data_IF_713921647043
#
_entry.id   IF_713921647043
#
_cell.length_a   1.000
_cell.length_b   1.000
_cell.length_c   1.000
_cell.angle_alpha   90.00
_cell.angle_beta   90.00
_cell.angle_gamma   90.00
#
_symmetry.space_group_name_H-M   'P 1'
#
loop_
_entity.id
_entity.type
_entity.pdbx_description
1 polymer ?
#
# COMPACT_ATOMS: atom_id res chain seq x y z
N UNK A 1 15.20 12.58 22.29
CA UNK A 1 16.21 13.03 21.10
C UNK A 1 14.91 12.56 20.13
N UNK A 2 14.34 13.55 19.59
CA UNK A 2 13.48 13.78 18.35
C UNK A 2 14.28 14.08 16.88
N UNK A 3 15.73 13.83 16.96
CA UNK A 3 16.16 14.21 15.73
C UNK A 3 15.39 13.41 14.36
N UNK A 4 14.26 14.30 13.72
CA UNK A 4 14.42 13.76 12.34
C UNK A 4 15.45 13.58 11.92
N UNK A 5 15.79 12.91 10.44
CA UNK A 5 16.85 12.69 9.87
C UNK A 5 16.54 14.01 8.72
N UNK A 6 16.37 15.64 9.08
CA UNK A 6 16.10 16.28 8.58
C UNK A 6 17.35 16.90 7.07
N UNK A 7 18.30 16.02 7.10
CA UNK A 7 19.12 15.96 5.96
C UNK A 7 18.90 15.64 4.50
N UNK A 8 17.88 14.50 4.80
CA UNK A 8 17.40 13.44 3.31
C UNK A 8 16.14 13.96 3.01
N UNK A 9 15.84 14.14 2.07
CA UNK A 9 14.14 14.27 1.40
C UNK A 9 13.78 12.96 0.71
N UNK A 10 13.04 12.08 1.53
CA UNK A 10 12.78 10.56 1.09
C UNK A 10 11.69 10.87 0.06
N UNK A 11 11.58 11.86 -0.70
CA UNK A 11 10.53 12.21 -1.98
C UNK A 11 11.61 13.14 -3.06
N UNK A 12 12.35 12.99 -2.81
CA UNK A 12 13.17 13.80 -4.08
C UNK A 12 13.81 12.22 -4.69
N UNK A 13 13.13 12.85 -6.02
CA UNK A 13 13.13 11.62 -7.39
C UNK A 13 14.32 11.85 -7.49
N UNK A 14 15.29 12.30 -7.39
CA UNK A 14 16.89 12.11 -7.76
C UNK A 14 17.70 11.35 -6.41
N UNK A 15 17.14 11.18 -5.11
CA UNK A 15 17.73 10.62 -4.54
C UNK A 15 18.34 9.25 -4.80
N UNK A 16 19.74 9.07 -4.44
CA UNK A 16 20.80 8.27 -5.03
C UNK A 16 20.91 6.97 -3.94
N UNK A 17 20.75 5.93 -3.83
CA UNK A 17 21.13 4.96 -2.07
C UNK A 17 20.21 4.99 -1.37
N UNK A 18 18.97 5.62 -1.87
CA UNK A 18 18.01 4.58 -1.31
C UNK A 18 17.74 4.19 0.31
N UNK A 19 18.12 2.68 0.18
CA UNK A 19 18.03 1.76 0.64
C UNK A 19 19.51 1.93 1.77
N UNK A 20 20.95 2.57 1.17
CA UNK A 20 22.12 2.63 2.04
C UNK A 20 21.84 3.41 2.90
N UNK A 21 20.83 4.88 2.50
CA UNK A 21 20.58 5.52 3.52
C UNK A 21 19.61 5.28 4.54
N UNK A 22 18.34 4.25 4.48
CA UNK A 22 17.69 3.82 5.51
C UNK A 22 18.24 2.77 6.08
N UNK A 23 19.45 1.61 6.20
CA UNK A 23 20.11 0.89 6.47
C UNK A 23 20.70 1.30 7.89
N UNK A 24 21.45 2.48 8.35
CA UNK A 24 21.38 2.81 9.74
C UNK A 24 20.38 2.92 10.80
N UNK A 25 19.92 3.51 9.82
CA UNK A 25 18.45 4.19 10.65
C UNK A 25 17.53 2.59 10.83
N UNK A 26 17.50 1.98 10.01
CA UNK A 26 16.65 0.56 10.47
C UNK A 26 17.71 -0.68 11.88
N UNK A 27 19.28 -0.61 11.52
CA UNK A 27 19.88 -1.18 12.09
C UNK A 27 19.44 -0.08 13.71
N UNK A 28 19.94 1.11 13.86
CA UNK A 28 20.09 1.58 15.41
C UNK A 28 18.65 2.04 15.82
N UNK A 29 17.71 2.64 15.03
CA UNK A 29 16.26 3.14 15.46
C UNK A 29 15.37 2.50 15.42
N UNK A 30 15.23 1.42 14.26
CA UNK A 30 13.87 0.59 13.64
C UNK A 30 12.84 1.64 13.55
N UNK A 31 12.48 2.65 14.18
CA UNK A 31 11.75 4.21 13.87
C UNK A 31 12.02 5.50 13.74
N UNK A 32 12.14 5.80 12.80
CA UNK A 32 12.20 7.35 12.50
C UNK A 32 11.97 8.40 11.73
N UNK A 33 11.86 9.47 12.10
CA UNK A 33 10.71 10.79 11.61
C UNK A 33 11.91 11.25 10.44
N UNK A 34 11.06 10.58 9.33
CA UNK A 34 11.58 10.83 8.00
C UNK A 34 10.88 12.01 6.95
N UNK A 35 11.62 13.43 6.67
CA UNK A 35 10.88 14.14 5.41
C UNK A 35 10.74 13.55 4.01
N UNK A 36 9.42 14.08 3.36
CA UNK A 36 8.87 13.63 2.26
C UNK A 36 8.30 14.90 1.58
N UNK A 37 9.39 15.31 1.18
CA UNK A 37 9.15 17.02 0.41
C UNK A 37 8.49 17.94 1.95
N UNK A 38 7.46 18.53 1.82
CA UNK A 38 6.64 19.55 2.61
C UNK A 38 6.45 18.85 4.16
N UNK A 39 6.11 17.82 4.23
CA UNK A 39 5.71 16.70 5.39
C UNK A 39 7.07 16.15 6.34
N UNK A 40 6.77 15.47 7.50
CA UNK A 40 8.10 14.76 7.74
C UNK A 40 6.77 13.72 8.63
N UNK A 41 6.84 12.55 8.71
CA UNK A 41 5.80 10.87 8.97
C UNK A 41 7.10 10.18 10.04
N UNK A 42 6.24 9.21 11.01
CA UNK A 42 6.97 8.25 11.40
C UNK A 42 7.46 7.29 10.49
N UNK A 43 8.29 6.75 10.64
CA UNK A 43 8.17 5.52 9.37
C UNK A 43 8.83 4.10 10.26
N UNK A 44 8.21 3.10 10.08
CA UNK A 44 8.64 1.87 10.90
C UNK A 44 9.93 1.42 9.67
N UNK A 45 10.66 1.16 10.39
CA UNK A 45 11.81 0.37 8.99
C UNK A 45 12.26 -1.14 9.68
N UNK A 46 11.95 -1.89 10.09
CA UNK A 46 12.20 -2.68 10.60
C UNK A 46 10.78 -3.58 10.40
N UNK A 47 10.57 -4.63 9.74
CA UNK A 47 9.88 -6.04 9.24
C UNK A 47 8.58 -6.15 10.17
N UNK A 48 8.82 -6.41 11.77
CA UNK A 48 8.37 -6.93 12.93
C UNK A 48 7.34 -5.69 13.10
N UNK A 49 7.65 -4.41 13.38
CA UNK A 49 7.35 -3.15 13.81
C UNK A 49 6.27 -3.03 12.41
N UNK A 50 6.01 -3.05 11.29
CA UNK A 50 5.25 -3.11 10.27
C UNK A 50 4.15 -3.92 10.07
N UNK A 51 4.86 -5.27 10.58
CA UNK A 51 3.92 -6.46 10.46
C UNK A 51 2.57 -6.09 11.49
N UNK A 52 3.10 -6.24 13.09
CA UNK A 52 2.25 -5.58 13.65
C UNK A 52 1.67 -4.78 13.56
N UNK A 53 1.93 -3.77 12.81
CA UNK A 53 0.86 -2.23 12.87
C UNK A 53 0.17 -2.33 11.69
N UNK A 54 0.41 -3.44 11.03
CA UNK A 54 -0.78 -4.11 9.99
C UNK A 54 -2.02 -4.92 10.37
N UNK A 55 -1.24 -5.60 11.42
CA UNK A 55 -2.56 -6.14 12.37
C UNK A 55 -3.44 -5.10 13.48
N UNK A 56 -2.79 -4.25 13.90
CA UNK A 56 -3.71 -3.60 14.79
C UNK A 56 -4.14 -2.01 14.38
N UNK A 57 -4.95 -2.57 13.66
CA UNK A 57 -5.81 -2.16 12.73
C UNK A 57 -6.95 -0.73 13.37
N UNK A 58 -6.70 -0.54 14.64
CA UNK A 58 -7.63 -0.26 15.71
C UNK A 58 -6.46 1.17 16.19
N UNK A 59 -5.33 0.80 15.96
CA UNK A 59 -4.20 1.91 16.07
C UNK A 59 -4.03 2.45 15.19
N UNK A 60 -3.44 1.59 14.24
CA UNK A 60 -2.85 2.10 13.36
C UNK A 60 -4.12 2.42 11.77
N UNK A 61 -4.59 3.17 11.83
CA UNK A 61 -5.97 3.63 10.99
C UNK A 61 -5.38 3.47 9.43
N UNK A 62 -5.57 3.04 8.10
CA UNK A 62 -5.50 2.82 7.36
C UNK A 62 -6.28 3.66 6.37
N UNK A 63 -7.38 3.61 6.79
CA UNK A 63 -9.00 4.54 6.34
C UNK A 63 -8.54 5.81 6.75
N UNK A 64 -7.72 6.80 7.82
CA UNK A 64 -7.16 7.75 8.24
C UNK A 64 -6.18 8.33 6.97
N UNK A 65 -5.24 7.51 6.59
CA UNK A 65 -3.97 7.65 5.05
C UNK A 65 -4.93 7.63 3.83
N UNK A 66 -5.59 6.49 3.85
CA UNK A 66 -6.49 6.14 2.39
C UNK A 66 -7.64 7.50 2.27
N UNK A 67 -8.32 7.20 2.85
CA UNK A 67 -9.46 8.35 2.63
C UNK A 67 -9.55 9.42 1.82
N UNK A 68 -8.51 10.42 2.46
CA UNK A 68 -8.24 12.16 1.67
C UNK A 68 -7.83 11.58 0.51
N UNK A 69 -7.08 10.20 0.34
CA UNK A 69 -6.25 10.24 -1.39
C UNK A 69 -6.94 9.63 -1.98
N UNK A 70 -8.23 8.66 -1.96
CA UNK A 70 -8.77 7.67 -2.93
C UNK A 70 -10.05 8.48 -2.97
N UNK A 71 -10.66 8.78 -1.86
CA UNK A 71 -12.27 9.22 -2.20
C UNK A 71 -12.80 10.00 -3.04
N UNK A 72 -11.93 10.95 -2.90
CA UNK A 72 -12.14 12.38 -3.72
C UNK A 72 -12.48 11.94 -5.77
N UNK A 73 -11.33 10.72 -5.86
CA UNK A 73 -11.42 10.44 -7.02
C UNK A 73 -12.07 9.15 -7.51
N UNK A 74 -12.23 8.50 -6.60
CA UNK A 74 -12.76 7.20 -6.62
C UNK A 74 -13.88 7.10 -6.05
N UNK A 75 -14.68 7.58 -5.12
CA UNK A 75 -15.56 7.48 -4.58
C UNK A 75 -14.98 6.61 -3.31
N UNK A 76 -16.50 6.39 -2.02
CA UNK A 76 -16.03 5.33 -1.46
C UNK A 76 -15.56 4.32 -1.52
N UNK A 77 -14.77 3.65 -1.03
CA UNK A 77 -14.32 2.52 -1.91
C UNK A 77 -13.35 1.35 -0.41
N UNK A 78 -12.93 -0.62 -0.39
CA UNK A 78 -12.16 -1.09 0.45
C UNK A 78 -11.32 -0.06 0.48
N UNK A 79 -10.53 0.38 -0.41
CA UNK A 79 -9.17 1.07 0.43
C UNK A 79 -9.33 1.82 1.75
N UNK A 80 -10.44 2.32 1.96
CA UNK A 80 -10.70 4.08 2.79
C UNK A 80 -11.55 3.38 3.99
N UNK A 81 -11.53 1.81 3.89
CA UNK A 81 -12.57 1.18 5.37
C UNK A 81 -11.56 0.73 6.07
N UNK A 82 -12.18 0.68 7.46
CA UNK A 82 -11.12 -0.29 8.28
C UNK A 82 -12.00 -1.11 9.04
N UNK A 83 -11.31 -1.85 9.93
CA UNK A 83 -12.16 -2.77 10.73
C UNK A 83 -13.43 -3.56 10.64
N UNK A 84 -14.38 -3.23 10.95
CA UNK A 84 -15.37 -3.82 10.56
C UNK A 84 -16.14 -3.87 9.05
N UNK A 85 -16.15 -2.64 9.01
CA UNK A 85 -16.53 -1.82 7.65
C UNK A 85 -15.66 -2.91 6.47
N UNK A 86 -14.49 -2.89 6.76
CA UNK A 86 -13.19 -3.03 5.75
C UNK A 86 -13.42 -5.04 5.45
N UNK A 87 -13.74 -5.77 6.81
CA UNK A 87 -13.98 -6.74 6.69
C UNK A 87 -15.89 -7.24 6.06
N UNK A 88 -16.59 -6.60 6.07
CA UNK A 88 -18.17 -6.62 5.22
C UNK A 88 -17.74 -6.51 3.72
N UNK A 89 -17.34 -5.12 3.28
CA UNK A 89 -16.96 -5.25 2.28
C UNK A 89 -15.61 -5.95 1.41
N UNK A 90 -15.32 -6.39 1.94
CA UNK A 90 -14.13 -7.42 1.76
C UNK A 90 -14.41 -8.55 1.52
N UNK A 91 -15.73 -9.04 2.17
CA UNK A 91 -15.91 -10.38 2.31
C UNK A 91 -16.88 -10.62 0.99
N UNK A 92 -18.17 -9.64 0.67
CA UNK A 92 -18.31 -9.20 -0.34
C UNK A 92 -17.56 -9.57 -2.03
N UNK A 93 -16.56 -8.90 -1.91
CA UNK A 93 -15.66 -8.92 -3.01
C UNK A 93 -14.61 -10.06 -3.27
N UNK A 94 -13.60 -10.74 -2.37
CA UNK A 94 -12.82 -11.62 -2.17
C UNK A 94 -13.62 -13.22 -2.79
N UNK A 95 -14.61 -13.73 -2.83
CA UNK A 95 -14.92 -14.93 -3.63
C UNK A 95 -14.91 -14.74 -4.96
N UNK A 96 -14.46 -13.62 -6.06
CA UNK A 96 -14.70 -13.77 -7.26
C UNK A 96 -12.96 -13.81 -7.46
N UNK A 97 -11.74 -13.53 -6.15
CA UNK A 97 -10.28 -13.70 -6.34
C UNK A 97 -9.79 -14.62 -5.34
N UNK A 98 -10.75 -15.68 -5.44
CA UNK A 98 -10.07 -16.91 -4.64
C UNK A 98 -9.40 -18.03 -5.73
N UNK A 99 -8.73 -17.91 -5.63
CA UNK A 99 -7.29 -19.08 -6.92
C UNK A 99 -8.06 -20.26 -7.55
N UNK A 100 -9.45 -20.97 -7.34
CA UNK A 100 -10.28 -21.11 -8.24
C UNK A 100 -10.83 -20.74 -9.38
N UNK A 101 -11.13 -19.50 -8.78
CA UNK A 101 -12.08 -18.54 -9.81
C UNK A 101 -10.99 -17.86 -10.70
N UNK A 102 -9.58 -17.54 -10.46
CA UNK A 102 -8.86 -16.60 -11.22
C UNK A 102 -8.22 -17.34 -12.37
N UNK A 103 -8.32 -18.76 -12.58
CA UNK A 103 -8.13 -19.40 -14.18
C UNK A 103 -9.52 -19.14 -14.92
N UNK A 104 -10.39 -19.28 -14.75
CA UNK A 104 -11.57 -18.68 -15.36
C UNK A 104 -11.55 -17.14 -15.41
N UNK A 105 -11.30 -16.57 -15.00
CA UNK A 105 -11.05 -14.82 -15.77
C UNK A 105 -9.67 -14.69 -16.55
N UNK A 106 -8.47 -15.23 -16.47
CA UNK A 106 -7.30 -14.60 -16.33
C UNK A 106 -7.48 -16.01 -18.21
N UNK A 107 -7.49 -17.08 -17.96
CA UNK A 107 -7.49 -17.30 -19.62
C UNK A 107 -8.07 -17.54 -20.83
N UNK A 108 -9.26 -16.32 -20.32
CA UNK A 108 -9.58 -16.08 -21.88
C UNK A 108 -8.98 -14.73 -21.86
N UNK A 109 -8.76 -14.05 -21.35
CA UNK A 109 -8.27 -12.43 -21.34
C UNK A 109 -6.56 -12.54 -21.82
N UNK A 110 -6.07 -14.11 -21.53
CA UNK A 110 -4.73 -14.08 -22.22
C UNK A 110 -4.75 -14.98 -23.50
N UNK A 111 -5.58 -15.89 -23.83
CA UNK A 111 -5.64 -16.55 -24.91
C UNK A 111 -6.71 -15.51 -25.88
N UNK A 112 -6.05 -15.78 -27.13
CA UNK A 112 -6.59 -15.12 -28.33
C UNK A 112 -7.60 -15.64 -28.36
N UNK A 113 -9.42 -14.77 -28.44
CA UNK A 113 -10.27 -15.00 -28.66
C UNK A 113 -10.31 -15.35 -30.18
N UNK A 114 -11.14 -16.63 -30.68
CA UNK A 114 -10.96 -17.06 -32.90
C UNK A 114 -11.93 -16.16 -33.36
N UNK A 115 -12.38 -14.99 -32.68
CA UNK A 115 -13.91 -14.49 -33.07
C UNK A 115 -13.16 -13.57 -33.90
N UNK A 116 -11.68 -12.70 -33.92
CA UNK A 116 -11.76 -12.14 -35.20
C UNK A 116 -11.26 -12.65 -36.65
N UNK A 117 -11.82 -13.48 -36.77
CA UNK A 117 -11.55 -13.77 -38.38
C UNK A 117 -13.51 -13.80 -38.80
N UNK A 118 -13.78 -12.64 -38.87
CA UNK A 118 -14.96 -12.47 -40.03
C UNK A 118 -14.32 -12.17 -41.46
N UNK A 119 -14.60 -12.89 -42.30
CA UNK A 119 -14.16 -12.85 -44.11
C UNK A 119 -14.73 -12.07 -43.70
N UNK A 120 -13.97 -11.05 -45.02
CA UNK A 120 -15.07 -9.94 -46.01
C UNK A 120 -15.07 -10.52 -47.17
#
# INVERSE_FOLDING_TARGET
MTDVDDNIDYNDPNLTGYWQKLAPLREELGVARLRFGDTAGWVLLRYAEVSMAFREDTRFSKGAALKPITFPMMATNNQGYDSHEHTVHRSLVSPAFRRTMIPRYVEPLLTRSPQSARPI
#
